data_IF_186578977740
#
_entry.id   IF_186578977740
#
_cell.length_a   1.000
_cell.length_b   1.000
_cell.length_c   1.000
_cell.angle_alpha   90.00
_cell.angle_beta   90.00
_cell.angle_gamma   90.00
#
_symmetry.space_group_name_H-M   'P 1'
#
loop_
_entity.id
_entity.type
_entity.pdbx_description
1 polymer ?
#
# COMPACT_ATOMS: atom_id res chain seq x y z
N UNK A 1 12.46 0.83 6.96
CA UNK A 1 11.80 1.75 5.87
C UNK A 1 12.18 1.32 4.23
N UNK A 2 13.89 2.06 4.00
CA UNK A 2 14.10 1.41 2.61
C UNK A 2 14.05 0.10 2.36
N UNK A 3 14.39 -0.60 3.50
CA UNK A 3 14.51 -2.16 2.79
C UNK A 3 13.44 -2.79 2.25
N UNK A 4 12.32 -2.28 3.02
CA UNK A 4 11.00 -2.89 2.42
C UNK A 4 10.54 -2.30 0.47
N UNK A 5 10.87 -0.81 0.60
CA UNK A 5 10.70 -0.86 -0.86
C UNK A 5 12.36 -1.32 -2.02
N UNK A 6 12.94 -1.32 -1.41
CA UNK A 6 14.20 -2.27 -1.98
C UNK A 6 13.91 -3.52 -2.50
N UNK A 7 12.97 -4.49 -1.57
CA UNK A 7 12.33 -5.57 -1.84
C UNK A 7 11.55 -5.36 -2.50
N UNK A 8 10.46 -4.93 -2.93
CA UNK A 8 9.42 -4.06 -3.91
C UNK A 8 10.34 -3.76 -5.23
N UNK A 9 10.91 -3.14 -5.33
CA UNK A 9 11.40 -2.92 -6.45
C UNK A 9 12.03 -4.45 -7.01
N UNK A 10 12.93 -4.76 -6.36
CA UNK A 10 13.46 -6.16 -6.84
C UNK A 10 12.36 -6.97 -7.27
N UNK A 11 11.55 -7.15 -6.67
CA UNK A 11 10.45 -8.13 -6.92
C UNK A 11 10.08 -7.58 -8.70
N UNK A 12 9.74 -6.32 -8.87
CA UNK A 12 9.43 -6.31 -10.16
C UNK A 12 9.99 -6.41 -10.98
N UNK A 13 11.29 -6.02 -10.45
CA UNK A 13 12.84 -6.47 -11.87
C UNK A 13 12.38 -8.03 -12.36
N UNK A 14 12.53 -8.69 -11.16
CA UNK A 14 12.38 -10.20 -11.32
C UNK A 14 11.13 -10.84 -11.87
N UNK A 15 9.83 -10.23 -11.79
CA UNK A 15 8.52 -10.06 -12.45
C UNK A 15 8.38 -9.75 -13.64
N UNK A 16 9.49 -8.74 -14.08
CA UNK A 16 9.63 -8.34 -15.48
C UNK A 16 11.00 -9.12 -15.97
N UNK A 17 11.41 -9.70 -15.73
CA UNK A 17 12.28 -10.60 -16.26
C UNK A 17 12.29 -11.93 -17.15
N UNK A 18 11.11 -12.12 -16.96
CA UNK A 18 10.43 -13.49 -17.65
C UNK A 18 8.71 -13.82 -17.49
N UNK A 19 8.23 -13.94 -18.56
CA UNK A 19 6.59 -14.22 -18.73
C UNK A 19 6.72 -15.35 -17.66
N UNK A 20 5.43 -15.40 -17.41
CA UNK A 20 4.26 -15.99 -16.09
C UNK A 20 4.80 -16.04 -15.26
N UNK A 21 5.60 -14.80 -13.98
CA UNK A 21 6.24 -14.43 -12.72
C UNK A 21 5.11 -13.77 -12.40
N UNK A 22 4.28 -14.54 -11.15
CA UNK A 22 3.52 -13.40 -10.20
C UNK A 22 4.00 -14.17 -8.77
N UNK A 23 4.42 -13.04 -8.27
CA UNK A 23 4.74 -12.94 -6.33
C UNK A 23 3.62 -12.06 -5.88
N UNK A 24 3.23 -12.44 -4.78
CA UNK A 24 2.76 -12.07 -3.63
C UNK A 24 4.19 -12.11 -2.21
N UNK A 25 3.50 -10.82 -1.65
CA UNK A 25 4.51 -10.42 -0.41
C UNK A 25 3.73 -9.78 0.14
N UNK A 26 3.67 -10.26 1.90
CA UNK A 26 2.93 -9.93 2.76
C UNK A 26 4.22 -9.06 4.00
N UNK A 27 3.70 -8.08 4.69
CA UNK A 27 5.04 -7.57 5.63
C UNK A 27 4.50 -6.43 6.10
N UNK A 28 5.46 -6.27 7.32
CA UNK A 28 5.11 -5.04 8.31
C UNK A 28 5.88 -4.22 8.60
N UNK A 29 6.20 -3.19 9.46
CA UNK A 29 7.23 -2.19 10.00
C UNK A 29 7.66 -2.55 11.45
N UNK A 30 8.66 -2.62 11.57
CA UNK A 30 9.69 -2.99 12.91
C UNK A 30 9.43 -1.53 13.45
N UNK A 31 9.44 -0.25 12.13
CA UNK A 31 9.52 1.21 13.45
C UNK A 31 8.00 2.02 11.92
N UNK A 32 7.16 2.88 13.18
CA UNK A 32 6.19 3.95 11.97
C UNK A 32 7.28 4.55 10.98
N UNK A 33 6.96 4.09 9.56
CA UNK A 33 7.60 4.67 8.40
C UNK A 33 6.83 5.70 7.39
N UNK A 34 7.43 6.86 7.53
CA UNK A 34 7.02 7.90 6.44
C UNK A 34 7.37 7.42 4.70
N UNK A 35 6.41 6.45 4.02
CA UNK A 35 6.98 6.39 3.10
C UNK A 35 6.47 7.63 1.90
N UNK A 36 7.88 7.73 0.89
CA UNK A 36 7.40 9.21 0.05
C UNK A 36 6.83 8.56 -1.28
N UNK A 37 6.09 9.39 -1.95
CA UNK A 37 6.09 8.68 -3.16
C UNK A 37 7.00 8.98 -4.46
N UNK A 38 7.44 8.47 -5.36
CA UNK A 38 8.61 8.47 -6.02
C UNK A 38 9.41 10.21 -6.37
N UNK A 39 8.08 11.07 -6.70
CA UNK A 39 8.38 12.58 -6.62
C UNK A 39 8.19 13.64 -5.64
N UNK A 40 7.82 13.09 -4.72
CA UNK A 40 6.98 13.87 -3.63
C UNK A 40 8.56 14.44 -3.08
N UNK A 41 8.26 16.21 -2.47
CA UNK A 41 8.92 17.00 -2.24
C UNK A 41 9.44 16.29 -0.76
N UNK A 42 10.52 16.33 -0.60
CA UNK A 42 11.30 16.10 0.78
C UNK A 42 12.78 17.02 1.15
N UNK A 43 12.68 17.62 2.58
CA UNK A 43 11.71 17.88 3.50
C UNK A 43 10.88 18.87 3.17
N UNK A 44 10.91 19.61 1.72
CA UNK A 44 9.89 20.68 1.55
C UNK A 44 8.51 20.13 2.53
N UNK A 45 7.89 21.06 3.22
CA UNK A 45 6.55 20.94 3.68
C UNK A 45 6.34 20.02 4.85
N UNK A 46 7.60 19.43 5.18
CA UNK A 46 7.77 18.39 6.47
C UNK A 46 8.19 19.37 7.98
N UNK A 47 7.94 18.65 8.79
CA UNK A 47 9.01 19.26 9.93
C UNK A 47 9.80 17.93 10.28
N UNK A 48 10.37 17.78 9.90
CA UNK A 48 12.06 16.79 9.85
C UNK A 48 12.20 16.81 11.21
N UNK A 49 11.85 18.09 12.02
CA UNK A 49 12.40 17.79 13.87
C UNK A 49 11.65 17.05 14.20
N UNK A 50 10.38 17.16 13.87
CA UNK A 50 9.17 16.53 15.13
C UNK A 50 9.58 14.91 14.34
N UNK A 51 9.97 14.49 12.91
CA UNK A 51 10.34 12.99 12.10
C UNK A 51 11.43 12.87 13.27
N UNK A 52 12.13 12.82 13.51
CA UNK A 52 13.59 12.66 13.72
C UNK A 52 13.39 12.28 15.30
N UNK A 53 12.47 13.71 15.69
CA UNK A 53 12.48 13.40 17.56
C UNK A 53 11.52 12.06 17.98
N UNK A 54 10.56 11.66 16.88
CA UNK A 54 9.54 10.84 17.49
C UNK A 54 10.36 9.63 16.84
N UNK A 55 11.72 9.19 16.09
CA UNK A 55 12.20 8.71 15.75
C UNK A 55 11.28 7.43 14.58
N UNK A 56 11.02 8.40 13.93
CA UNK A 56 10.36 7.83 12.04
C UNK A 56 11.07 7.28 11.35
N UNK A 57 11.36 6.13 10.61
CA UNK A 57 11.94 6.22 9.44
C UNK A 57 11.34 6.84 7.94
N UNK A 58 12.47 7.12 7.50
CA UNK A 58 11.42 7.81 5.61
C UNK A 58 12.27 7.17 4.96
N UNK A 59 11.23 6.86 4.08
CA UNK A 59 11.34 5.69 2.83
C UNK A 59 11.25 6.55 1.48
N UNK A 60 11.57 5.90 0.50
CA UNK A 60 11.18 6.74 -0.90
C UNK A 60 10.22 5.36 -1.88
N UNK A 61 9.31 5.18 -2.19
CA UNK A 61 8.71 4.21 -2.73
C UNK A 61 9.21 4.03 -4.15
N UNK A 62 8.93 2.82 -4.71
CA UNK A 62 9.48 2.41 -6.32
C UNK A 62 7.89 3.77 -6.95
N UNK A 63 6.72 3.26 -6.11
CA UNK A 63 5.68 4.25 -6.51
C UNK A 63 5.33 5.89 -6.78
N UNK A 64 4.47 5.97 -6.85
CA UNK A 64 3.63 7.26 -7.49
C UNK A 64 2.92 7.52 -5.89
N UNK A 65 2.28 8.43 -6.06
CA UNK A 65 0.95 9.15 -5.15
C UNK A 65 1.71 9.75 -3.44
N UNK A 66 0.76 10.29 -3.16
CA UNK A 66 1.21 11.04 -1.65
C UNK A 66 1.67 10.55 -0.39
N UNK A 67 2.12 11.01 0.60
CA UNK A 67 2.81 10.39 1.32
C UNK A 67 2.28 9.76 2.39
N UNK A 68 2.78 8.18 2.34
CA UNK A 68 2.00 7.54 3.63
C UNK A 68 2.52 7.37 5.06
N UNK A 69 2.10 7.40 6.18
CA UNK A 69 2.52 7.06 7.54
C UNK A 69 2.44 5.70 7.80
N UNK A 70 2.97 4.67 7.79
CA UNK A 70 2.70 2.99 8.05
C UNK A 70 3.33 2.98 9.46
N UNK A 71 2.01 2.72 10.00
CA UNK A 71 2.07 2.33 11.49
C UNK A 71 0.13 1.57 11.57
N UNK A 72 1.06 0.60 12.57
CA UNK A 72 -0.47 -0.20 13.01
C UNK A 72 -1.16 -0.49 11.66
N UNK A 73 -0.56 -1.05 10.29
CA UNK A 73 -1.25 -1.60 9.51
C UNK A 73 -1.11 -3.54 8.93
N UNK A 74 -1.82 -3.36 7.91
CA UNK A 74 -1.19 -5.12 7.08
C UNK A 74 -0.63 -3.85 5.66
N UNK A 75 0.52 -4.62 5.58
CA UNK A 75 1.22 -4.31 3.84
C UNK A 75 0.95 -5.98 3.38
N UNK A 76 1.03 -5.28 1.99
CA UNK A 76 1.27 -5.87 0.83
C UNK A 76 1.77 -6.01 -0.28
N UNK A 77 2.63 -6.20 -1.22
CA UNK A 77 3.27 -6.17 -3.09
C UNK A 77 2.87 -6.74 -3.34
N UNK A 78 2.54 -6.89 -4.55
CA UNK A 78 2.07 -8.06 -5.71
C UNK A 78 2.86 -7.29 -6.57
N UNK A 79 3.57 -8.77 -7.61
CA UNK A 79 4.39 -8.19 -8.48
C UNK A 79 4.23 -9.26 -9.39
N UNK A 80 4.12 -8.89 -11.04
CA UNK A 80 3.67 -9.88 -12.05
C UNK A 80 4.32 -9.29 -13.39
N UNK A 81 5.12 -10.38 -14.31
CA UNK A 81 4.99 -10.33 -16.08
C UNK A 81 3.36 -9.76 -16.29
N UNK A 82 3.09 -8.34 -16.87
CA UNK A 82 2.66 -7.96 -17.77
C UNK A 82 2.99 -7.13 -18.72
N UNK A 83 2.26 -7.05 -20.37
CA UNK A 83 1.08 -8.21 -20.27
C UNK A 83 1.06 -10.12 -20.42
N UNK A 84 0.59 -10.26 -20.22
CA UNK A 84 0.62 -11.86 -19.60
C UNK A 84 -0.23 -12.44 -19.37
N UNK A 85 -0.97 -13.45 -18.54
CA UNK A 85 -2.11 -14.53 -18.31
C UNK A 85 -2.53 -13.65 -16.92
N UNK A 86 -2.18 -12.82 -15.99
CA UNK A 86 -2.57 -12.01 -14.93
C UNK A 86 -3.80 -10.90 -15.75
N UNK A 87 -2.89 -10.26 -16.58
CA UNK A 87 -3.64 -8.83 -17.18
C UNK A 87 -2.89 -8.57 -18.50
N UNK A 88 -3.84 -8.03 -19.22
CA UNK A 88 -3.59 -7.79 -21.14
C UNK A 88 -2.73 -6.38 -20.64
N UNK A 89 -2.86 -5.29 -19.83
CA UNK A 89 -2.48 -4.34 -19.68
C UNK A 89 -2.24 -3.45 -18.47
N UNK A 90 -1.44 -2.78 -17.70
CA UNK A 90 -0.74 -2.60 -16.74
C UNK A 90 -2.11 -1.82 -15.86
N UNK A 91 -2.88 -1.31 -16.74
CA UNK A 91 -4.24 -0.85 -15.43
C UNK A 91 -5.42 -2.11 -15.36
N UNK A 92 -5.60 -2.81 -16.26
CA UNK A 92 -5.97 -3.78 -15.57
C UNK A 92 -5.29 -5.17 -14.47
N UNK A 93 -4.43 -5.37 -14.33
CA UNK A 93 -3.23 -5.26 -13.53
C UNK A 93 -3.97 -4.94 -12.11
N UNK A 94 -3.66 -3.16 -12.41
CA UNK A 94 -4.28 -2.72 -10.58
C UNK A 94 -5.66 -2.75 -10.29
N UNK A 95 -6.48 -2.63 -11.47
CA UNK A 95 -8.20 -3.02 -11.06
C UNK A 95 -8.21 -4.43 -10.53
N UNK A 96 -7.53 -5.14 -10.84
CA UNK A 96 -7.68 -6.55 -10.13
C UNK A 96 -6.83 -6.70 -9.21
N UNK A 97 -6.02 -5.96 -8.75
CA UNK A 97 -5.41 -6.02 -7.27
C UNK A 97 -6.21 -5.04 -6.34
N UNK A 98 -7.24 -4.03 -6.66
CA UNK A 98 -7.84 -2.93 -6.00
C UNK A 98 -9.46 -4.48 -5.62
N UNK A 99 -9.43 -5.11 -6.80
CA UNK A 99 -11.01 -5.64 -7.09
C UNK A 99 -10.38 -6.88 -5.77
N UNK A 100 -9.36 -7.33 -5.68
CA UNK A 100 -8.87 -8.09 -4.64
C UNK A 100 -8.82 -7.82 -3.38
N UNK A 101 -8.30 -6.58 -2.70
CA UNK A 101 -8.54 -5.75 -1.32
C UNK A 101 -9.68 -5.96 -1.04
N UNK A 102 -10.77 -5.23 -1.90
CA UNK A 102 -12.21 -5.13 -1.68
C UNK A 102 -12.60 -6.05 -1.39
N UNK A 103 -12.49 -7.65 -2.14
CA UNK A 103 -13.00 -8.63 -1.70
C UNK A 103 -12.36 -9.69 -0.19
N UNK A 104 -11.43 -9.01 -0.17
CA UNK A 104 -10.71 -9.37 1.40
C UNK A 104 -11.39 -8.68 2.34
N UNK A 105 -11.52 -7.51 2.45
CA UNK A 105 -12.10 -6.38 3.35
C UNK A 105 -14.07 -7.05 3.05
N UNK A 106 -14.45 -7.56 2.17
CA UNK A 106 -15.73 -8.25 2.52
C UNK A 106 -15.79 -9.26 3.04
N UNK A 107 -14.66 -9.96 3.38
CA UNK A 107 -14.99 -11.65 4.09
C UNK A 107 -14.86 -11.05 5.54
N UNK A 108 -14.36 -9.33 6.09
CA UNK A 108 -15.06 -8.64 7.50
C UNK A 108 -16.26 -8.07 7.48
N UNK A 109 -16.95 -8.66 6.85
CA UNK A 109 -18.70 -7.99 6.72
C UNK A 109 -18.55 -5.94 6.18
N UNK A 110 -17.50 -5.73 6.01
CA UNK A 110 -17.16 -4.53 5.22
C UNK A 110 -18.30 -4.04 4.21
N UNK A 111 -18.73 -3.06 4.25
CA UNK A 111 -18.89 -3.18 2.52
C UNK A 111 -17.78 -1.93 1.45
N UNK A 112 -16.37 -2.60 1.55
CA UNK A 112 -15.62 -2.17 0.74
C UNK A 112 -15.84 -2.50 -0.85
N UNK A 113 -15.85 -1.43 -1.26
CA UNK A 113 -15.37 -1.15 -2.97
C UNK A 113 -13.98 -0.67 -3.54
N UNK A 114 -14.05 -1.38 -4.75
CA UNK A 114 -13.30 -0.50 -5.59
C UNK A 114 -13.43 1.13 -6.25
N UNK A 115 -12.68 2.11 -5.76
CA UNK A 115 -13.48 3.65 -6.39
C UNK A 115 -13.26 3.53 -8.17
N UNK A 116 -14.79 3.66 -8.50
CA UNK A 116 -14.20 3.56 -9.99
C UNK A 116 -13.69 4.16 -10.98
N UNK A 117 -12.94 3.94 -12.28
CA UNK A 117 -12.10 4.68 -12.64
C UNK A 117 -12.82 6.02 -13.12
N UNK A 118 -13.84 5.86 -13.12
CA UNK A 118 -14.88 7.18 -14.30
C UNK A 118 -14.78 8.32 -13.15
N UNK A 119 -14.83 7.90 -12.15
CA UNK A 119 -14.59 8.78 -10.76
C UNK A 119 -14.00 9.91 -10.48
N UNK A 120 -13.95 11.08 -11.01
CA UNK A 120 -13.40 12.25 -10.55
C UNK A 120 -12.89 12.52 -9.45
N UNK A 121 -11.93 12.24 -8.28
CA UNK A 121 -11.85 12.63 -7.33
C UNK A 121 -11.52 14.16 -7.38
N UNK A 122 -11.30 15.37 -6.14
CA UNK A 122 -10.67 16.68 -6.39
C UNK A 122 -9.06 16.88 -7.00
N UNK A 123 -8.69 17.76 -7.69
CA UNK A 123 -7.41 17.75 -8.20
C UNK A 123 -6.99 18.85 -7.24
N UNK A 124 -5.96 17.64 -6.57
CA UNK A 124 -4.72 18.67 -5.45
C UNK A 124 -3.61 18.54 -6.12
N UNK A 125 -2.70 19.75 -5.65
CA UNK A 125 -1.06 19.47 -6.42
C UNK A 125 -0.68 18.58 -5.37
N UNK A 126 0.67 17.45 -6.20
CA UNK A 126 1.55 17.14 -5.65
C UNK A 126 1.89 17.29 -4.53
N UNK A 127 1.52 16.41 -3.28
CA UNK A 127 2.69 16.86 -1.80
C UNK A 127 1.99 17.37 -1.18
N UNK A 128 0.89 18.11 -1.80
CA UNK A 128 0.27 19.09 -0.90
C UNK A 128 -0.49 18.49 0.16
N UNK A 129 -0.88 17.19 0.03
CA UNK A 129 -2.08 16.18 0.88
C UNK A 129 -1.68 15.00 1.84
N UNK A 130 -1.35 14.31 2.68
CA UNK A 130 -1.33 12.95 2.76
C UNK A 130 -2.14 12.16 1.97
N UNK A 131 -1.79 10.76 1.64
CA UNK A 131 -2.05 9.88 0.31
C UNK A 131 -3.83 9.53 1.01
N UNK A 132 -4.22 9.34 2.43
CA UNK A 132 -5.40 8.90 2.94
C UNK A 132 -6.43 10.40 2.63
N UNK A 133 -5.83 11.20 2.97
CA UNK A 133 -6.75 12.46 3.03
C UNK A 133 -7.75 12.98 1.29
N UNK A 134 -7.40 12.17 0.63
CA UNK A 134 -8.65 12.00 -0.33
C UNK A 134 -8.46 10.40 -1.05
N UNK A 135 -9.65 9.84 -1.47
CA UNK A 135 -10.07 8.94 -2.33
C UNK A 135 -9.50 8.74 -4.09
N UNK A 136 -8.85 8.23 -4.62
CA UNK A 136 -8.57 8.16 -5.69
C UNK A 136 -8.91 7.13 -6.97
N UNK A 137 -9.25 7.02 -7.88
CA UNK A 137 -9.77 6.60 -8.80
C UNK A 137 -8.76 5.03 -8.63
N UNK A 138 -9.57 3.51 -8.59
CA UNK A 138 -8.56 2.27 -8.09
C UNK A 138 -8.41 2.01 -6.86
N UNK A 139 -8.19 2.84 -6.02
CA UNK A 139 -8.35 2.54 -4.19
C UNK A 139 -9.66 2.19 -4.06
N UNK A 140 -9.48 1.60 -2.49
CA UNK A 140 -10.50 1.12 -2.05
C UNK A 140 -11.09 1.70 -0.88
N UNK A 141 -12.37 1.78 -0.59
CA UNK A 141 -13.49 2.67 0.65
C UNK A 141 -14.22 2.01 0.71
N UNK A 142 -14.81 2.46 1.96
CA UNK A 142 -16.16 2.06 2.59
C UNK A 142 -17.04 3.33 2.64
N UNK A 143 -17.93 3.24 2.06
CA UNK A 143 -18.80 5.01 1.92
C UNK A 143 -17.85 5.82 1.14
N UNK A 144 -17.61 7.01 2.49
CA UNK A 144 -16.94 7.74 2.16
C UNK A 144 -15.42 7.80 2.64
N UNK A 145 -15.27 6.79 3.16
CA UNK A 145 -13.95 6.60 3.99
C UNK A 145 -12.67 5.93 3.36
N UNK A 146 -11.10 6.04 3.18
CA UNK A 146 -10.62 5.67 2.37
C UNK A 146 -10.44 4.44 3.16
N UNK A 147 -9.84 3.05 3.19
CA UNK A 147 -9.99 2.32 3.60
C UNK A 147 -8.54 1.61 3.46
N UNK A 148 -8.01 1.57 2.27
CA UNK A 148 -6.70 1.14 1.70
C UNK A 148 -5.84 1.92 0.80
N UNK A 149 -4.36 2.13 0.43
CA UNK A 149 -3.85 3.28 -0.28
C UNK A 149 -3.24 2.40 -1.19
N UNK A 150 -3.47 2.32 -2.48
CA UNK A 150 -2.63 1.01 -3.34
C UNK A 150 -1.97 2.29 -4.25
N UNK A 151 -0.63 1.76 -4.33
CA UNK A 151 -0.10 2.47 -5.83
C UNK A 151 0.73 1.23 -6.47
N UNK A 152 1.05 1.91 -7.80
CA UNK A 152 1.10 0.84 -8.67
C UNK A 152 2.58 1.34 -9.75
N UNK A 153 3.56 0.79 -9.79
CA UNK A 153 4.69 1.26 -11.26
C UNK A 153 4.54 -0.25 -11.64
N UNK A 154 4.63 0.19 -13.41
CA UNK A 154 4.70 -0.73 -14.63
C UNK A 154 6.53 -0.15 -15.21
N UNK A 155 6.50 -1.55 -15.69
CA UNK A 155 7.99 -1.38 -16.39
C UNK A 155 7.38 -2.43 -17.64
N UNK A 156 8.50 -1.69 -18.74
CA UNK A 156 8.72 -2.74 -19.95
C UNK A 156 8.47 -4.37 -19.75
N UNK A 157 7.52 -5.02 -19.97
CA UNK A 157 6.96 -6.41 -19.13
C UNK A 157 6.74 -6.82 -17.84
N UNK A 158 6.32 -5.72 -16.96
CA UNK A 158 6.24 -5.89 -15.21
C UNK A 158 5.39 -5.15 -15.09
N UNK A 159 4.57 -5.24 -13.55
CA UNK A 159 3.71 -4.45 -12.55
C UNK A 159 3.96 -4.77 -11.73
N UNK A 160 4.20 -3.93 -10.39
CA UNK A 160 4.23 -4.02 -9.05
C UNK A 160 3.13 -3.06 -8.87
N UNK A 161 2.08 -3.49 -7.80
CA UNK A 161 0.84 -3.10 -6.64
C UNK A 161 1.42 -3.23 -5.33
N UNK A 162 1.40 -2.10 -4.73
CA UNK A 162 1.47 -2.27 -3.25
C UNK A 162 0.55 -1.59 -2.30
N UNK A 163 0.37 -2.02 -1.29
CA UNK A 163 -1.01 -1.34 -0.59
C UNK A 163 -0.33 -0.76 0.98
N UNK A 164 -1.21 0.29 1.66
CA UNK A 164 -1.24 0.46 3.01
C UNK A 164 -2.89 -0.01 3.36
N UNK A 165 -2.94 -1.30 4.35
CA UNK A 165 -4.04 -1.06 4.85
C UNK A 165 -4.29 -0.98 5.89
N UNK A 166 -4.64 0.22 6.81
CA UNK A 166 -4.41 0.67 7.91
C UNK A 166 -5.72 -0.50 8.81
N UNK A 167 -5.31 -0.72 9.86
CA UNK A 167 -6.00 -1.14 11.17
C UNK A 167 -6.48 -0.57 11.87
N UNK A 168 -5.90 0.44 11.95
CA UNK A 168 -6.32 1.57 13.35
C UNK A 168 -6.20 3.15 12.36
N UNK A 169 -6.53 3.93 13.66
CA UNK A 169 -6.57 5.84 13.22
C UNK A 169 -5.30 5.69 13.00
N UNK A 170 -3.99 5.04 13.32
CA UNK A 170 -2.19 6.01 13.63
C UNK A 170 -1.84 6.56 12.15
N UNK A 171 -2.04 5.94 10.84
CA UNK A 171 -2.27 5.96 9.84
C UNK A 171 -2.18 7.94 9.58
N UNK A 172 -3.27 8.43 10.53
CA UNK A 172 -3.53 9.83 10.39
C UNK A 172 -2.64 10.72 11.25
N UNK A 173 -1.87 10.03 11.74
CA UNK A 173 -1.08 10.81 12.52
C UNK A 173 0.20 11.46 11.76
N UNK A 174 0.48 11.04 10.45
CA UNK A 174 1.18 11.43 9.66
C UNK A 174 0.95 13.53 9.44
N UNK A 175 -0.39 14.05 9.72
CA UNK A 175 -0.29 15.27 10.35
C UNK A 175 0.18 15.83 10.60
N UNK A 176 0.98 15.59 11.85
CA UNK A 176 1.79 16.02 13.10
C UNK A 176 3.13 15.71 12.70
N UNK A 177 3.41 15.56 11.20
CA UNK A 177 4.57 16.07 10.52
C UNK A 177 4.55 16.79 9.52
N UNK A 178 3.57 17.40 8.99
CA UNK A 178 3.52 18.61 8.01
C UNK A 178 3.38 19.78 8.68
N UNK A 179 3.76 20.92 7.56
CA UNK A 179 3.71 22.43 8.18
C UNK A 179 2.35 22.88 7.97
N UNK A 180 1.52 22.27 7.46
CA UNK A 180 0.10 22.47 7.19
C UNK A 180 -0.74 21.21 8.35
N UNK A 181 -0.06 20.99 9.67
CA UNK A 181 -0.98 20.20 10.30
C UNK A 181 -1.91 20.19 10.55
N UNK A 182 -2.79 21.68 10.75
CA UNK A 182 -4.45 21.40 11.27
C UNK A 182 -5.10 20.89 9.79
N UNK A 183 -4.56 21.76 8.64
CA UNK A 183 -5.77 21.29 7.43
C UNK A 183 -5.47 19.96 7.33
N UNK A 184 -3.94 19.16 6.86
CA UNK A 184 -4.15 17.54 6.87
C UNK A 184 -4.84 17.02 7.98
N UNK A 185 -4.65 17.12 9.32
CA UNK A 185 -5.18 16.60 10.23
C UNK A 185 -6.97 16.44 9.96
N UNK A 186 -7.80 17.89 9.70
CA UNK A 186 -8.78 17.99 9.27
C UNK A 186 -9.24 16.99 8.36
N UNK A 187 -8.43 17.07 7.16
CA UNK A 187 -9.03 16.00 5.75
C UNK A 187 -8.67 14.88 6.19
N UNK A 188 -7.70 14.16 7.02
CA UNK A 188 -7.68 13.32 7.31
C UNK A 188 -8.79 12.46 8.09
N UNK A 189 -9.10 13.38 9.10
CA UNK A 189 -10.55 13.01 9.64
C UNK A 189 -11.58 12.93 9.25
N UNK A 190 -12.41 13.60 8.14
CA UNK A 190 -13.18 13.21 7.33
C UNK A 190 -13.41 12.65 6.19
N UNK A 191 -11.59 11.62 5.55
CA UNK A 191 -11.65 10.82 4.46
C UNK A 191 -11.27 9.51 4.62
N UNK A 192 -10.35 9.02 5.79
CA UNK A 192 -9.73 8.20 6.39
C UNK A 192 -10.49 6.94 7.72
N UNK A 193 -10.23 6.25 7.76
CA UNK A 193 -10.26 5.22 8.90
C UNK A 193 -9.17 4.04 8.28
N UNK A 194 -9.30 3.22 9.67
CA UNK A 194 -8.57 1.70 9.98
C UNK A 194 -9.60 1.00 10.17
N UNK A 195 -9.30 -0.40 9.44
CA UNK A 195 -10.51 -1.26 9.66
C UNK A 195 -11.31 -1.49 10.61
N UNK A 196 -10.37 -1.43 11.92
CA UNK A 196 -11.28 -1.57 13.24
C UNK A 196 -12.16 -0.48 13.37
N UNK A 197 -11.73 0.80 12.99
CA UNK A 197 -12.83 1.93 12.91
C UNK A 197 -14.28 1.60 12.88
N UNK A 198 -14.43 1.10 11.40
CA UNK A 198 -15.02 0.74 10.65
C UNK A 198 -16.14 -0.95 11.37
N UNK A 199 -15.25 -1.50 11.49
CA UNK A 199 -15.61 -2.50 12.13
C UNK A 199 -16.24 -2.47 13.72
N UNK A 200 -15.65 -1.85 14.66
CA UNK A 200 -15.94 -1.75 16.39
C UNK A 200 -15.03 -3.22 16.70
N UNK A 201 -14.19 -3.59 15.90
CA UNK A 201 -13.71 -4.65 16.63
C UNK A 201 -12.18 -4.96 16.06
N UNK A 202 -11.22 -5.76 17.08
CA UNK A 202 -9.83 -5.70 16.72
C UNK A 202 -9.72 -6.32 15.43
N UNK A 203 -8.60 -6.23 14.84
CA UNK A 203 -8.04 -6.90 13.89
C UNK A 203 -6.18 -7.35 13.72
N UNK A 204 -6.08 -7.98 13.61
CA UNK A 204 -4.58 -8.38 13.63
C UNK A 204 -3.97 -8.34 12.52
N UNK A 205 -2.84 -8.24 11.93
CA UNK A 205 -2.14 -7.69 10.51
C UNK A 205 -2.34 -9.06 9.76
N UNK A 206 -1.79 -10.00 10.52
CA UNK A 206 -1.66 -11.37 10.26
C UNK A 206 -3.22 -11.78 9.80
N UNK A 207 -4.10 -11.50 9.96
CA UNK A 207 -5.29 -11.86 9.70
C UNK A 207 -6.12 -11.21 8.42
N UNK A 208 -5.64 -9.83 8.02
CA UNK A 208 -6.29 -9.60 7.37
C UNK A 208 -5.07 -9.70 5.67
N UNK A 209 -3.78 -10.04 6.07
CA UNK A 209 -3.00 -10.38 5.08
C UNK A 209 -3.17 -11.95 4.70
N UNK A 210 -3.81 -13.09 5.61
CA UNK A 210 -4.31 -14.11 5.01
C UNK A 210 -5.45 -13.77 3.77
N UNK A 211 -6.32 -12.87 4.19
CA UNK A 211 -7.22 -12.42 3.46
C UNK A 211 -7.14 -12.05 2.01
N UNK A 212 -6.03 -11.17 2.19
CA UNK A 212 -5.50 -10.37 1.28
C UNK A 212 -4.74 -11.84 0.29
N UNK A 213 -3.67 -12.61 1.00
CA UNK A 213 -3.22 -13.75 -0.05
C UNK A 213 -4.13 -14.40 -0.56
N UNK A 214 -5.40 -14.93 0.03
CA UNK A 214 -6.82 -15.59 -0.45
C UNK A 214 -7.25 -15.29 -1.66
N UNK A 215 -7.54 -13.79 -1.45
CA UNK A 215 -7.98 -12.82 -2.48
C UNK A 215 -7.90 -12.44 -4.20
N UNK A 216 -6.68 -12.15 -3.96
CA UNK A 216 -5.26 -12.89 -4.47
C UNK A 216 -5.19 -13.82 -5.58
N UNK A 217 -5.05 -14.76 -4.41
CA UNK A 217 -5.19 -16.39 -5.47
C UNK A 217 -6.27 -16.30 -6.29
N UNK A 218 -7.79 -15.85 -5.65
CA UNK A 218 -8.99 -15.89 -6.80
C UNK A 218 -8.65 -14.86 -7.62
N UNK A 219 -8.24 -14.09 -7.40
CA UNK A 219 -8.39 -12.84 -8.17
C UNK A 219 -7.26 -13.05 -9.76
N UNK A 220 -6.20 -13.94 -9.45
CA UNK A 220 -5.24 -14.16 -10.23
C UNK A 220 -5.49 -15.45 -10.93
N UNK A 221 -6.36 -16.48 -10.90
CA UNK A 221 -6.77 -17.70 -10.74
C UNK A 221 -5.62 -18.47 -10.44
N UNK A 222 -4.84 -18.37 -9.41
CA UNK A 222 -3.89 -18.93 -9.35
C UNK A 222 -3.77 -19.69 -7.54
N UNK A 223 -3.06 -20.88 -7.60
CA UNK A 223 -2.61 -21.47 -6.33
C UNK A 223 -1.54 -20.94 -5.99
N UNK A 224 -1.12 -20.19 -4.87
CA UNK A 224 -0.05 -19.68 -4.18
C UNK A 224 0.58 -20.56 -3.21
N UNK A 225 1.87 -20.60 -3.32
CA UNK A 225 2.66 -21.29 -2.82
C UNK A 225 3.49 -20.72 -1.58
N UNK A 226 3.97 -20.63 -0.41
CA UNK A 226 4.94 -20.31 0.19
C UNK A 226 6.11 -20.09 -0.78
N UNK A 227 7.32 -19.25 -1.05
CA UNK A 227 8.39 -19.31 -1.41
C UNK A 227 9.51 -18.40 -0.71
N UNK A 228 11.05 -19.41 -0.79
CA UNK A 228 11.83 -18.21 -0.29
C UNK A 228 12.42 -16.80 -0.68
N UNK A 229 12.85 -16.22 -0.37
CA UNK A 229 13.07 -15.03 -1.57
C UNK A 229 14.19 -15.47 -2.54
N UNK A 230 15.34 -16.24 -2.17
CA UNK A 230 15.89 -16.76 -3.19
C UNK A 230 15.38 -17.57 -4.66
N UNK A 231 14.26 -18.18 -4.34
CA UNK A 231 13.55 -18.10 -5.77
C UNK A 231 13.23 -16.71 -6.73
N UNK A 232 13.26 -15.81 -5.91
CA UNK A 232 13.08 -14.65 -6.57
C UNK A 232 14.51 -13.37 -7.06
N UNK A 233 15.46 -14.43 -6.53
CA UNK A 233 16.99 -13.70 -6.77
C UNK A 233 17.23 -12.69 -5.68
N UNK A 234 16.64 -12.65 -4.71
CA UNK A 234 16.56 -11.78 -3.57
C UNK A 234 17.36 -12.85 -2.50
N UNK A 235 18.58 -12.11 -1.68
CA UNK A 235 18.92 -12.61 -0.68
C UNK A 235 17.87 -12.12 0.82
N UNK A 236 17.31 -13.26 1.53
CA UNK A 236 16.65 -13.17 2.90
C UNK A 236 17.11 -11.78 3.66
N UNK A 237 16.45 -10.92 3.85
CA UNK A 237 17.71 -9.82 4.79
C UNK A 237 17.45 -10.96 6.02
N UNK A 238 18.77 -10.45 6.98
CA UNK A 238 19.21 -11.03 7.85
C UNK A 238 18.74 -9.92 9.08
N UNK A 239 17.33 -9.98 9.27
CA UNK A 239 16.18 -9.84 9.92
C UNK A 239 17.09 -10.56 11.88
N UNK A 240 17.55 -9.96 12.50
CA UNK A 240 17.53 -10.39 13.81
C UNK A 240 16.51 -10.03 14.64
N UNK A 241 15.44 -10.58 14.34
CA UNK A 241 14.42 -10.91 15.27
C UNK A 241 15.29 -10.62 16.35
N UNK A 242 15.47 -10.13 17.84
CA UNK A 242 15.25 -10.28 19.53
C UNK A 242 14.56 -11.10 19.26
N UNK A 243 15.09 -12.31 20.13
CA UNK A 243 13.94 -13.38 20.85
C UNK A 243 13.33 -12.74 21.76
#
# INVERSE_FOLDING_TARGET
GELQMEIDAALLRWAAGAPHRLVVRTYGWTRPTLSLGRVEPFPAGWDTEAIARDGLDVARRPTGGDAVLHAEEATFAVAASVPGPWADAPRAFAERVADAVAAAYQTFHLAAERVPSTERGPTLPAGATPCFARTAPGEVRVGSFKLAGIASKFTRGGALSHASLPLTGRHRDVARYRHDASQAAALLAGHARGAEELLGERLSAEQVQERIVAALAVAFGVALRPAPFAEAGLRAPVLGYPA
#
